data_IF_602590263755
#
_entry.id   IF_602590263755
#
_cell.length_a   1.000
_cell.length_b   1.000
_cell.length_c   1.000
_cell.angle_alpha   90.00
_cell.angle_beta   90.00
_cell.angle_gamma   90.00
#
_symmetry.space_group_name_H-M   'P 1'
#
loop_
_entity.id
_entity.type
_entity.pdbx_description
1 polymer ?
#
# COMPACT_ATOMS: atom_id res chain seq x y z
N UNK A 1 8.73 -25.66 -20.49
CA UNK A 1 9.34 -25.19 -21.12
C UNK A 1 7.92 -24.01 -20.98
N UNK A 2 8.07 -23.13 -20.65
CA UNK A 2 6.93 -21.81 -20.61
C UNK A 2 7.11 -21.06 -22.03
N UNK A 3 5.58 -21.01 -22.55
CA UNK A 3 5.31 -21.12 -24.41
C UNK A 3 5.90 -19.77 -24.64
N UNK A 4 6.53 -19.17 -24.23
CA UNK A 4 7.19 -17.78 -24.77
C UNK A 4 8.70 -17.78 -24.51
N UNK A 5 9.60 -18.58 -24.71
CA UNK A 5 10.57 -19.72 -24.62
C UNK A 5 11.14 -19.56 -26.42
N UNK A 6 12.07 -19.20 -26.99
CA UNK A 6 12.23 -19.44 -28.20
C UNK A 6 13.52 -19.57 -28.55
N UNK A 7 14.64 -20.36 -28.86
CA UNK A 7 15.64 -21.05 -29.31
C UNK A 7 15.75 -20.67 -31.22
N UNK A 8 17.03 -19.77 -30.77
CA UNK A 8 17.52 -18.72 -32.44
C UNK A 8 18.57 -19.79 -32.81
N UNK A 9 18.22 -20.67 -33.93
CA UNK A 9 19.28 -21.39 -34.36
C UNK A 9 20.08 -20.99 -35.82
N UNK A 10 21.34 -20.79 -36.06
CA UNK A 10 21.94 -20.99 -37.22
C UNK A 10 21.12 -21.42 -38.39
N UNK A 11 20.75 -20.37 -39.34
CA UNK A 11 20.09 -20.84 -40.90
C UNK A 11 20.57 -22.01 -41.37
N UNK A 12 19.53 -23.33 -41.47
CA UNK A 12 20.21 -24.30 -42.49
C UNK A 12 20.66 -24.16 -43.63
N UNK A 13 20.85 -23.20 -44.91
CA UNK A 13 21.78 -22.75 -45.73
C UNK A 13 22.81 -22.33 -45.18
N UNK A 14 23.29 -22.40 -44.13
CA UNK A 14 24.92 -21.89 -43.27
C UNK A 14 25.63 -23.49 -42.73
N UNK A 15 26.00 -24.06 -43.83
CA UNK A 15 26.90 -25.24 -43.11
C UNK A 15 27.71 -25.06 -42.46
N UNK A 16 28.93 -24.16 -42.25
CA UNK A 16 29.56 -23.85 -40.88
C UNK A 16 29.76 -22.27 -41.30
N UNK A 17 29.57 -21.60 -39.97
CA UNK A 17 29.82 -20.48 -39.29
C UNK A 17 31.09 -20.06 -38.25
N UNK A 18 31.29 -18.78 -38.07
CA UNK A 18 31.72 -18.69 -37.05
C UNK A 18 31.03 -17.02 -36.51
N UNK A 19 30.75 -17.84 -35.07
CA UNK A 19 30.45 -16.66 -33.94
C UNK A 19 31.58 -15.30 -34.20
N UNK A 20 31.37 -14.26 -34.56
CA UNK A 20 32.44 -12.92 -34.98
C UNK A 20 31.97 -11.75 -33.35
N UNK A 21 30.44 -11.94 -33.36
CA UNK A 21 30.82 -10.87 -32.11
C UNK A 21 29.87 -11.01 -31.05
N UNK A 22 29.87 -11.57 -29.96
CA UNK A 22 28.77 -10.94 -29.15
C UNK A 22 28.44 -9.88 -28.78
N UNK A 23 27.19 -8.97 -28.93
CA UNK A 23 26.67 -7.73 -28.46
C UNK A 23 26.00 -7.36 -27.34
N UNK A 24 25.64 -8.73 -26.64
CA UNK A 24 25.03 -8.49 -25.39
C UNK A 24 25.57 -9.44 -24.25
N UNK A 25 25.22 -9.02 -23.30
CA UNK A 25 25.41 -9.47 -21.88
C UNK A 25 24.74 -10.75 -21.82
N UNK A 26 25.01 -11.71 -20.36
CA UNK A 26 23.97 -12.58 -20.04
C UNK A 26 22.81 -11.69 -19.48
N UNK A 27 21.62 -12.09 -19.48
CA UNK A 27 20.25 -11.66 -18.70
C UNK A 27 20.56 -10.47 -19.39
N UNK A 28 21.07 -9.22 -19.91
CA UNK A 28 20.45 -8.39 -20.52
C UNK A 28 19.24 -7.89 -21.06
N UNK A 29 18.05 -6.89 -20.83
CA UNK A 29 17.32 -6.55 -21.36
C UNK A 29 17.65 -6.31 -23.33
N UNK A 30 16.84 -6.74 -23.64
CA UNK A 30 17.17 -6.38 -25.12
C UNK A 30 15.33 -5.66 -26.01
N UNK A 31 15.71 -4.95 -26.70
CA UNK A 31 14.69 -4.40 -27.56
C UNK A 31 14.65 -4.57 -29.12
N UNK A 32 13.71 -5.20 -30.33
CA UNK A 32 13.72 -5.36 -31.58
C UNK A 32 14.92 -4.50 -32.04
N UNK A 33 15.52 -3.35 -31.75
CA UNK A 33 16.55 -2.75 -32.55
C UNK A 33 17.93 -2.93 -31.91
N UNK A 34 18.03 -4.32 -30.58
CA UNK A 34 18.96 -4.75 -30.39
C UNK A 34 19.79 -5.65 -30.91
N UNK A 35 20.87 -5.51 -31.62
CA UNK A 35 21.61 -6.57 -32.14
C UNK A 35 22.06 -7.74 -31.07
N UNK A 36 21.90 -8.52 -31.16
CA UNK A 36 22.46 -9.97 -30.16
C UNK A 36 23.78 -10.09 -30.74
N UNK A 37 24.35 -10.67 -31.82
CA UNK A 37 25.58 -11.10 -32.10
C UNK A 37 25.61 -11.19 -33.60
N UNK A 38 26.35 -11.28 -34.19
CA UNK A 38 26.86 -11.86 -35.54
C UNK A 38 27.62 -12.59 -36.00
N UNK A 39 27.57 -13.59 -36.71
CA UNK A 39 27.96 -14.94 -37.15
C UNK A 39 28.53 -14.38 -38.53
N UNK A 40 29.78 -15.10 -38.88
CA UNK A 40 30.48 -15.17 -40.76
C UNK A 40 30.07 -16.65 -41.19
N UNK A 41 29.24 -17.15 -41.81
CA UNK A 41 29.36 -17.91 -42.62
C UNK A 41 30.67 -17.97 -43.88
N UNK A 42 31.32 -19.22 -44.03
CA UNK A 42 32.44 -19.59 -44.63
C UNK A 42 32.16 -19.08 -46.03
N UNK A 43 31.11 -19.09 -46.52
CA UNK A 43 30.49 -18.75 -47.98
C UNK A 43 29.51 -18.03 -48.18
N UNK A 44 29.73 -16.98 -47.32
CA UNK A 44 28.65 -16.00 -47.23
C UNK A 44 28.90 -14.51 -46.60
N UNK A 45 28.22 -13.27 -47.12
CA UNK A 45 28.82 -12.01 -46.13
C UNK A 45 27.99 -12.37 -44.70
N UNK A 46 29.12 -11.47 -43.92
CA UNK A 46 27.95 -11.28 -42.00
C UNK A 46 26.75 -11.23 -42.14
N UNK A 47 25.96 -12.68 -41.38
CA UNK A 47 25.10 -12.14 -40.85
C UNK A 47 24.30 -11.47 -39.51
N UNK A 48 23.70 -10.51 -38.96
CA UNK A 48 23.40 -9.89 -38.06
C UNK A 48 22.23 -10.35 -37.06
N UNK A 49 22.52 -11.03 -36.49
CA UNK A 49 20.94 -11.21 -35.68
C UNK A 49 20.21 -10.52 -34.57
N UNK A 50 19.18 -9.78 -34.98
CA UNK A 50 18.65 -8.90 -34.22
C UNK A 50 17.88 -9.75 -32.85
N UNK A 51 17.30 -8.80 -31.90
CA UNK A 51 15.94 -9.57 -31.21
C UNK A 51 14.96 -9.69 -31.31
N UNK A 52 14.45 -10.78 -31.28
CA UNK A 52 12.97 -10.78 -31.77
C UNK A 52 11.95 -10.01 -31.21
N UNK A 53 12.48 -9.49 -30.37
CA UNK A 53 11.04 -8.55 -29.42
C UNK A 53 11.56 -7.83 -28.05
N UNK A 54 10.89 -7.80 -26.99
CA UNK A 54 11.33 -7.00 -26.08
C UNK A 54 11.08 -8.56 -25.13
N UNK A 55 12.47 -8.33 -23.97
CA UNK A 55 12.62 -9.87 -23.49
C UNK A 55 14.31 -9.82 -22.94
N UNK A 56 14.31 -11.17 -22.70
CA UNK A 56 15.96 -11.70 -22.38
C UNK A 56 16.75 -12.20 -23.15
N UNK A 57 17.98 -12.05 -23.09
CA UNK A 57 18.59 -13.06 -24.15
C UNK A 57 19.97 -13.99 -23.41
N UNK A 58 19.50 -15.29 -23.81
CA UNK A 58 20.89 -15.68 -22.84
C UNK A 58 21.50 -16.42 -24.09
N UNK A 59 22.88 -16.13 -24.10
CA UNK A 59 23.66 -16.67 -25.28
C UNK A 59 24.11 -18.19 -25.14
N UNK A 60 24.19 -19.05 -25.73
CA UNK A 60 24.05 -20.46 -26.02
C UNK A 60 25.68 -20.77 -26.13
N UNK A 61 26.37 -19.92 -27.14
CA UNK A 61 27.12 -19.82 -28.29
C UNK A 61 28.52 -18.79 -27.61
N UNK A 62 29.95 -18.95 -27.37
CA UNK A 62 31.07 -18.22 -27.15
C UNK A 62 31.49 -17.67 -28.71
N UNK A 63 32.16 -16.37 -28.33
CA UNK A 63 32.50 -15.26 -29.47
C UNK A 63 33.95 -16.33 -30.36
N UNK A 64 34.03 -16.43 -31.41
CA UNK A 64 34.97 -17.26 -32.14
C UNK A 64 34.85 -18.53 -32.47
N UNK A 65 33.76 -19.35 -31.65
CA UNK A 65 33.11 -20.46 -31.60
C UNK A 65 32.66 -20.99 -32.99
N UNK A 66 32.73 -22.32 -33.89
CA UNK A 66 32.76 -22.58 -34.71
C UNK A 66 31.29 -23.77 -34.33
N UNK A 67 30.14 -22.78 -35.37
CA UNK A 67 28.59 -23.30 -35.42
C UNK A 67 27.96 -23.91 -36.70
N UNK A 68 27.62 -25.12 -36.63
CA UNK A 68 26.79 -25.44 -37.88
C UNK A 68 25.66 -25.07 -38.32
N UNK A 69 24.96 -26.10 -38.93
CA UNK A 69 23.86 -25.64 -39.48
C UNK A 69 22.40 -25.85 -38.53
N UNK A 70 21.65 -25.40 -38.06
CA UNK A 70 20.46 -25.71 -37.08
C UNK A 70 21.22 -25.63 -35.34
N UNK A 71 22.44 -24.97 -35.50
CA UNK A 71 23.04 -25.12 -34.41
C UNK A 71 22.37 -23.90 -33.41
N UNK A 72 22.16 -24.30 -32.27
CA UNK A 72 21.71 -22.94 -31.14
C UNK A 72 22.41 -22.15 -30.80
N UNK A 73 21.81 -20.52 -31.53
CA UNK A 73 22.49 -19.27 -31.00
C UNK A 73 22.48 -18.94 -29.62
N UNK A 74 21.46 -18.55 -29.20
CA UNK A 74 20.64 -18.41 -27.97
C UNK A 74 19.54 -18.32 -27.79
N UNK A 75 19.02 -18.48 -26.65
CA UNK A 75 17.76 -18.66 -26.20
C UNK A 75 17.48 -17.06 -25.82
N UNK A 76 15.90 -16.75 -26.54
CA UNK A 76 15.15 -15.41 -26.19
C UNK A 76 14.32 -15.62 -25.29
N UNK A 77 13.95 -15.30 -24.41
CA UNK A 77 12.83 -15.33 -23.36
C UNK A 77 12.20 -13.78 -23.58
N UNK A 78 10.35 -13.94 -24.22
CA UNK A 78 9.97 -12.76 -24.22
C UNK A 78 9.30 -12.15 -22.84
N UNK A 79 9.27 -11.23 -22.80
CA UNK A 79 8.72 -9.98 -21.84
C UNK A 79 7.82 -10.38 -21.33
N UNK A 80 7.09 -10.89 -19.99
CA UNK A 80 5.98 -10.89 -19.96
C UNK A 80 5.26 -9.36 -19.24
N UNK A 81 5.88 -8.37 -19.01
CA UNK A 81 5.55 -7.43 -18.65
C UNK A 81 4.84 -7.57 -17.47
N UNK A 82 5.53 -7.71 -15.86
CA UNK A 82 5.24 -7.78 -14.73
C UNK A 82 4.85 -6.61 -13.96
N UNK A 83 5.45 -6.03 -14.58
CA UNK A 83 5.44 -4.43 -14.03
C UNK A 83 5.14 -2.91 -14.84
N UNK A 84 3.41 -2.65 -15.01
CA UNK A 84 3.56 -1.30 -16.00
C UNK A 84 2.85 -0.45 -15.59
N UNK A 85 3.31 0.82 -15.39
CA UNK A 85 3.05 2.38 -15.25
C UNK A 85 2.97 3.10 -16.28
N UNK A 86 2.05 3.80 -16.54
CA UNK A 86 1.29 4.41 -17.40
C UNK A 86 1.50 3.74 -19.20
N UNK A 87 1.04 2.23 -18.89
CA UNK A 87 1.83 1.95 -19.91
C UNK A 87 3.17 1.32 -20.70
N UNK A 88 3.80 1.49 -19.89
CA UNK A 88 5.21 1.58 -19.83
C UNK A 88 5.77 0.13 -19.40
N UNK A 89 6.45 -0.58 -19.88
CA UNK A 89 6.82 -1.89 -18.96
C UNK A 89 8.47 -1.43 -18.45
N UNK A 90 8.78 -1.69 -17.13
CA UNK A 90 9.34 -1.37 -15.96
C UNK A 90 10.46 -2.11 -16.47
N UNK A 91 10.40 -3.27 -16.65
CA UNK A 91 11.60 -4.59 -16.90
C UNK A 91 12.22 -4.30 -18.15
N UNK A 92 11.26 -4.25 -19.85
CA UNK A 92 12.23 -4.55 -21.06
C UNK A 92 11.93 -2.72 -21.97
N UNK A 93 11.20 -2.06 -20.79
CA UNK A 93 11.04 -0.28 -21.52
C UNK A 93 10.23 -0.68 -22.25
N UNK A 94 9.54 -1.41 -22.93
CA UNK A 94 8.22 -1.68 -24.04
C UNK A 94 7.19 -0.39 -23.81
N UNK A 95 7.03 0.42 -24.61
CA UNK A 95 5.99 1.33 -24.87
C UNK A 95 4.63 -0.22 -24.84
N UNK A 96 2.98 -0.15 -24.66
CA UNK A 96 2.42 -1.35 -24.53
C UNK A 96 0.96 -0.71 -24.96
N UNK A 97 1.20 1.15 -25.27
CA UNK A 97 -0.45 1.71 -25.26
C UNK A 97 -0.12 2.06 -26.82
N UNK A 98 -1.51 1.39 -27.43
CA UNK A 98 -2.17 1.41 -28.68
C UNK A 98 -1.82 3.06 -29.19
N UNK A 99 -1.15 3.00 -30.42
CA UNK A 99 -1.38 4.32 -31.86
C UNK A 99 -2.22 4.86 -31.36
N UNK A 100 -2.78 5.96 -31.24
CA UNK A 100 -3.95 6.73 -31.02
C UNK A 100 -5.32 5.83 -29.86
N UNK A 101 -4.46 5.07 -29.18
CA UNK A 101 -5.60 4.60 -27.94
C UNK A 101 -5.88 4.87 -27.11
N UNK A 102 -6.70 5.33 -26.29
CA UNK A 102 -6.88 5.67 -25.10
C UNK A 102 -5.96 5.00 -23.95
N UNK A 103 -5.52 5.39 -22.89
CA UNK A 103 -5.01 4.86 -21.49
C UNK A 103 -6.00 3.55 -21.27
N UNK A 104 -5.09 2.64 -21.02
CA UNK A 104 -5.47 1.24 -20.82
C UNK A 104 -6.01 0.20 -22.12
N UNK A 105 -5.85 1.03 -23.52
CA UNK A 105 -5.67 -0.23 -24.47
C UNK A 105 -4.62 -0.49 -24.83
N UNK A 106 -4.34 -1.50 -24.39
CA UNK A 106 -2.95 -2.20 -24.67
C UNK A 106 -2.61 -2.93 -25.79
N UNK A 107 -1.76 -2.90 -26.06
CA UNK A 107 -1.43 -3.52 -27.81
C UNK A 107 -0.85 -4.98 -27.75
N UNK A 108 0.03 -5.51 -26.41
CA UNK A 108 0.19 -6.62 -26.07
C UNK A 108 -0.17 -7.53 -24.46
N UNK A 109 -0.33 -8.15 -24.65
CA UNK A 109 -0.98 -9.13 -23.14
C UNK A 109 0.17 -8.53 -22.06
N UNK A 110 -0.30 -7.94 -21.26
CA UNK A 110 0.66 -7.60 -20.21
C UNK A 110 -0.26 -8.86 -18.93
N UNK A 111 0.82 -9.21 -18.07
CA UNK A 111 0.30 -9.89 -16.79
C UNK A 111 0.55 -8.98 -15.69
N UNK A 112 0.25 -7.70 -16.18
CA UNK A 112 0.15 -6.75 -14.90
C UNK A 112 -1.20 -6.24 -14.96
N UNK A 113 -1.94 -6.69 -14.50
CA UNK A 113 -3.37 -6.05 -13.86
C UNK A 113 -4.02 -5.58 -12.67
N UNK A 114 -3.34 -5.89 -11.61
CA UNK A 114 -3.83 -5.06 -10.63
C UNK A 114 -2.61 -4.35 -9.90
N UNK A 115 -3.40 -3.33 -9.76
CA UNK A 115 -2.96 -1.48 -9.24
C UNK A 115 -2.46 -1.88 -7.79
N UNK A 116 -1.18 -1.40 -7.53
CA UNK A 116 -0.48 -1.49 -5.91
C UNK A 116 -0.59 -0.67 -5.20
N UNK A 117 -0.91 0.74 -5.61
CA UNK A 117 -0.97 1.67 -4.79
C UNK A 117 -2.22 2.81 -5.00
N UNK A 118 -2.97 2.99 -3.66
CA UNK A 118 -3.77 3.61 -3.95
C UNK A 118 -3.88 5.31 -4.63
N UNK A 119 -2.36 5.57 -4.32
CA UNK A 119 -1.80 6.89 -4.61
C UNK A 119 -1.67 7.05 -6.59
N UNK A 120 -1.06 6.20 -6.85
CA UNK A 120 -0.64 5.76 -8.26
C UNK A 120 -1.87 4.28 -8.98
N UNK A 121 -2.85 5.18 -9.08
CA UNK A 121 -3.84 4.01 -9.98
C UNK A 121 -2.89 3.44 -11.20
N UNK A 122 -2.34 4.18 -11.87
CA UNK A 122 -1.41 4.00 -13.10
C UNK A 122 -0.08 2.61 -12.83
N UNK A 123 0.06 2.48 -11.90
CA UNK A 123 1.03 1.60 -11.74
C UNK A 123 0.31 -0.18 -11.42
N UNK A 124 0.42 -0.92 -12.62
CA UNK A 124 -0.12 -2.25 -12.40
C UNK A 124 0.57 -3.23 -12.21
N UNK A 125 0.52 -4.49 -11.61
CA UNK A 125 1.77 -5.75 -11.38
C UNK A 125 0.93 -6.98 -11.43
N UNK A 126 1.92 -7.51 -11.87
CA UNK A 126 1.25 -9.32 -11.98
C UNK A 126 0.85 -9.44 -10.56
N UNK A 127 -0.36 -10.75 -10.57
CA UNK A 127 -0.39 -11.27 -9.64
C UNK A 127 0.53 -11.65 -8.78
N UNK A 128 1.67 -12.68 -9.22
CA UNK A 128 3.21 -13.11 -8.59
C UNK A 128 3.50 -11.85 -8.06
N UNK A 129 4.13 -10.94 -8.72
CA UNK A 129 4.58 -9.89 -7.99
C UNK A 129 3.52 -9.27 -6.99
N UNK A 130 2.77 -9.00 -7.06
CA UNK A 130 1.74 -8.74 -6.14
C UNK A 130 1.57 -9.64 -4.94
N UNK A 131 2.00 -10.25 -4.72
CA UNK A 131 1.86 -11.97 -3.98
C UNK A 131 3.32 -11.36 -3.06
N UNK A 132 4.45 -11.60 -3.62
CA UNK A 132 5.55 -11.55 -3.24
C UNK A 132 5.88 -10.17 -2.26
N UNK A 133 5.07 -8.73 -2.84
CA UNK A 133 5.02 -7.87 -2.32
C UNK A 133 4.38 -7.54 -1.03
N UNK A 134 3.17 -8.10 -0.60
CA UNK A 134 2.51 -9.00 0.27
C UNK A 134 3.45 -10.09 1.37
N UNK A 135 3.84 -10.55 0.91
CA UNK A 135 4.26 -11.36 1.88
C UNK A 135 5.70 -10.50 2.49
N UNK A 136 6.23 -9.63 1.63
CA UNK A 136 7.59 -8.80 1.97
C UNK A 136 7.21 -7.99 3.01
N UNK A 137 6.01 -7.34 2.77
CA UNK A 137 5.50 -6.19 3.92
C UNK A 137 4.79 -6.97 4.88
N UNK A 138 4.61 -8.02 5.38
CA UNK A 138 3.71 -8.97 5.98
C UNK A 138 5.49 -9.41 6.94
N UNK A 139 6.46 -9.40 6.46
CA UNK A 139 7.20 -10.13 6.84
C UNK A 139 8.30 -8.66 7.79
N UNK A 140 7.81 -7.41 7.12
CA UNK A 140 8.33 -6.54 7.68
C UNK A 140 7.78 -5.69 8.79
N UNK A 141 6.25 -5.94 8.82
CA UNK A 141 5.86 -5.69 10.12
C UNK A 141 5.47 -6.62 11.36
N UNK A 142 5.92 -8.33 10.89
CA UNK A 142 5.87 -8.75 11.91
C UNK A 142 8.00 -8.37 12.58
N UNK A 143 8.77 -8.31 11.68
CA UNK A 143 10.07 -8.21 11.92
C UNK A 143 10.41 -7.07 12.51
N UNK A 144 9.58 -5.60 12.99
CA UNK A 144 9.72 -4.84 13.33
C UNK A 144 8.63 -4.48 14.65
N UNK A 145 8.00 -5.56 14.55
CA UNK A 145 6.58 -6.07 16.08
C UNK A 145 5.65 -5.13 15.89
N UNK A 146 5.46 -5.08 14.64
CA UNK A 146 4.01 -4.11 14.31
C UNK A 146 2.72 -4.77 13.57
N UNK A 147 1.67 -4.18 13.89
CA UNK A 147 0.19 -4.51 13.01
C UNK A 147 0.04 -3.12 12.15
N UNK A 148 -0.87 -3.32 11.24
CA UNK A 148 -1.65 -2.72 10.47
C UNK A 148 -2.96 -1.74 11.27
N UNK A 149 -2.42 -0.39 11.87
CA UNK A 149 -4.12 0.58 11.88
C UNK A 149 -5.02 0.86 10.84
N UNK A 150 -5.86 0.91 10.60
CA UNK A 150 -7.06 1.71 9.48
C UNK A 150 -7.51 2.78 10.70
N UNK A 151 -7.46 3.55 10.13
CA UNK A 151 -7.97 4.99 11.06
C UNK A 151 -8.92 5.67 10.12
N UNK A 152 -9.83 5.51 10.84
CA UNK A 152 -11.31 6.52 10.14
C UNK A 152 -11.03 7.80 10.16
N UNK A 153 -11.24 8.99 9.71
CA UNK A 153 -11.45 10.49 10.19
C UNK A 153 -12.70 11.01 10.85
N UNK A 154 -13.83 10.99 9.87
CA UNK A 154 -14.81 12.12 10.30
C UNK A 154 -15.75 11.13 11.63
N UNK A 155 -16.41 11.59 12.72
CA UNK A 155 -16.69 10.96 14.05
C UNK A 155 -15.82 9.69 14.45
N UNK A 156 -14.59 9.99 14.12
CA UNK A 156 -13.68 8.93 14.52
C UNK A 156 -12.47 9.48 15.54
N UNK A 157 -11.70 10.26 15.09
CA UNK A 157 -10.43 10.68 15.77
C UNK A 157 -10.68 12.28 15.04
N UNK A 158 -11.69 13.20 14.43
CA UNK A 158 -12.02 14.29 13.97
C UNK A 158 -13.52 14.56 13.95
N UNK A 159 -13.98 16.12 14.09
CA UNK A 159 -15.05 16.44 13.35
C UNK A 159 -15.30 17.63 12.81
N UNK A 160 -15.66 17.37 11.58
CA UNK A 160 -15.98 18.48 10.58
C UNK A 160 -17.09 19.11 10.10
N UNK A 161 -16.93 20.10 10.37
CA UNK A 161 -18.30 21.03 9.43
C UNK A 161 -18.06 21.85 8.84
N UNK A 162 -19.61 22.26 8.05
CA UNK A 162 -18.86 23.20 6.99
C UNK A 162 -19.98 25.15 7.27
N UNK A 163 -20.39 24.55 8.60
CA UNK A 163 -21.33 26.24 9.00
C UNK A 163 -20.66 27.06 9.08
N UNK A 164 -20.94 28.04 8.64
CA UNK A 164 -20.11 29.26 9.23
C UNK A 164 -19.77 30.20 10.80
N UNK A 165 -20.76 29.69 11.61
CA UNK A 165 -20.95 29.70 12.88
C UNK A 165 -19.97 29.20 13.55
N UNK A 166 -19.40 28.28 13.33
CA UNK A 166 -18.31 27.77 13.45
C UNK A 166 -16.90 28.07 14.12
N UNK A 167 -16.97 29.44 13.75
CA UNK A 167 -15.90 30.47 14.31
C UNK A 167 -16.22 30.43 15.71
N UNK A 168 -17.48 30.53 16.29
CA UNK A 168 -17.59 30.51 18.42
C UNK A 168 -16.63 29.74 18.60
N UNK A 169 -16.21 28.21 18.45
CA UNK A 169 -15.70 27.25 19.09
C UNK A 169 -14.01 27.82 18.85
N UNK A 170 -13.77 27.30 19.97
CA UNK A 170 -11.97 27.02 20.16
C UNK A 170 -11.41 26.37 19.36
N UNK A 171 -10.17 26.15 19.02
CA UNK A 171 -9.07 25.57 18.86
C UNK A 171 -9.35 24.29 17.32
N UNK A 172 -10.13 25.07 16.19
CA UNK A 172 -10.52 24.71 15.62
C UNK A 172 -9.60 24.70 14.24
N UNK A 173 -9.56 23.87 13.30
CA UNK A 173 -8.49 24.16 12.21
C UNK A 173 -9.56 24.38 11.06
N UNK A 174 -8.86 25.26 10.43
CA UNK A 174 -9.82 26.07 9.21
C UNK A 174 -9.19 25.71 7.64
N UNK A 175 -9.88 25.31 6.66
CA UNK A 175 -8.96 24.86 5.24
C UNK A 175 -10.11 25.53 4.28
N UNK A 176 -9.81 25.24 3.35
CA UNK A 176 -10.24 24.94 1.75
C UNK A 176 -9.96 24.33 1.12
N UNK A 177 -10.57 23.62 0.40
CA UNK A 177 -10.37 22.19 -0.55
C UNK A 177 -10.21 23.32 -2.12
N UNK A 178 -9.15 22.52 -2.91
CA UNK A 178 -9.21 23.47 -4.17
C UNK A 178 -10.44 23.43 -4.94
N UNK A 179 -10.78 24.06 -5.48
CA UNK A 179 -11.50 24.22 -6.92
C UNK A 179 -13.52 24.76 -5.65
N UNK A 180 -13.18 24.56 -4.32
CA UNK A 180 -14.37 24.41 -3.47
C UNK A 180 -14.44 26.26 -2.99
N UNK A 181 -15.62 26.84 -3.05
CA UNK A 181 -15.61 28.02 -1.97
C UNK A 181 -15.79 27.76 -0.71
N UNK A 182 -16.20 26.91 -0.30
CA UNK A 182 -16.75 25.95 1.22
C UNK A 182 -14.97 26.35 2.17
N UNK A 183 -15.34 27.03 3.64
CA UNK A 183 -14.68 26.57 4.75
C UNK A 183 -15.06 25.75 5.17
N UNK A 184 -14.30 24.77 5.54
CA UNK A 184 -13.94 23.74 6.12
C UNK A 184 -13.96 23.62 7.94
N UNK A 185 -14.16 23.47 8.86
CA UNK A 185 -14.30 23.71 10.28
C UNK A 185 -13.92 22.21 11.05
N UNK A 186 -12.77 21.85 11.03
CA UNK A 186 -12.22 20.71 11.92
C UNK A 186 -12.15 21.07 12.98
N UNK A 187 -12.22 19.97 13.86
CA UNK A 187 -12.16 19.94 15.77
C UNK A 187 -11.55 18.16 15.51
N UNK A 188 -10.42 18.53 15.99
CA UNK A 188 -9.58 16.86 16.13
C UNK A 188 -10.30 16.59 18.11
N UNK A 189 -10.34 15.15 17.59
CA UNK A 189 -10.30 14.50 19.31
C UNK A 189 -9.80 14.61 20.18
N UNK A 190 -10.23 15.12 21.38
CA UNK A 190 -8.70 15.12 22.45
C UNK A 190 -8.16 13.94 22.34
N UNK A 191 -6.81 14.99 22.77
CA UNK A 191 -5.62 14.01 22.58
C UNK A 191 -5.16 13.23 21.39
N UNK A 192 -5.53 13.49 20.33
CA UNK A 192 -5.40 12.63 19.18
C UNK A 192 -3.61 12.53 18.80
N UNK A 193 -3.07 13.94 19.34
CA UNK A 193 -1.70 13.67 18.78
C UNK A 193 -0.72 12.64 19.88
N UNK A 194 -1.23 12.61 21.17
CA UNK A 194 -0.92 11.69 21.97
C UNK A 194 -0.87 10.36 21.58
N UNK A 195 -2.75 10.49 20.71
CA UNK A 195 -2.36 8.64 20.74
C UNK A 195 -1.77 8.17 19.50
N UNK A 196 -1.25 9.57 18.52
CA UNK A 196 -0.49 9.00 17.10
C UNK A 196 0.88 8.28 17.51
N UNK A 197 1.42 9.68 18.22
CA UNK A 197 2.55 9.15 18.73
C UNK A 197 2.81 7.92 19.58
N UNK A 198 2.18 7.67 20.14
CA UNK A 198 2.13 6.19 21.44
C UNK A 198 1.87 5.38 20.56
N UNK A 199 0.89 5.10 19.63
CA UNK A 199 -0.21 3.77 18.92
C UNK A 199 1.21 3.71 17.71
N UNK A 200 1.36 4.05 17.16
CA UNK A 200 2.76 4.27 15.62
C UNK A 200 3.91 3.09 16.85
N UNK A 201 3.83 3.40 17.83
CA UNK A 201 5.39 2.78 17.70
C UNK A 201 5.14 1.23 18.01
N UNK A 202 3.80 1.03 17.99
CA UNK A 202 3.06 -1.09 17.48
C UNK A 202 2.55 -0.81 16.17
N UNK A 203 2.14 0.34 15.93
CA UNK A 203 1.31 0.23 14.32
C UNK A 203 1.55 0.49 13.63
N UNK A 204 1.54 0.19 12.35
CA UNK A 204 1.80 1.22 10.49
C UNK A 204 0.64 2.16 10.87
N UNK A 205 0.18 3.17 10.49
CA UNK A 205 -1.07 4.17 10.42
C UNK A 205 -1.03 4.47 9.18
N UNK A 206 -2.34 4.13 8.66
CA UNK A 206 -2.99 4.26 7.54
C UNK A 206 -4.32 5.00 7.66
N UNK A 207 -4.56 5.58 6.85
CA UNK A 207 -5.93 6.24 7.13
C UNK A 207 -6.83 6.06 6.01
N UNK A 208 -8.65 5.96 6.57
CA UNK A 208 -9.44 5.04 5.46
C UNK A 208 -10.53 5.75 5.77
N UNK A 209 -10.94 6.57 4.77
CA UNK A 209 -11.85 7.82 4.66
C UNK A 209 -13.04 7.69 4.03
N UNK A 210 -14.25 7.79 4.16
CA UNK A 210 -15.11 8.21 2.83
C UNK A 210 -14.79 9.78 2.35
N UNK A 211 -14.09 10.42 3.19
CA UNK A 211 -14.09 11.77 2.60
C UNK A 211 -13.29 11.79 1.10
N UNK A 212 -13.49 12.80 0.07
CA UNK A 212 -12.82 12.83 -1.03
C UNK A 212 -10.85 12.50 -0.84
N UNK A 213 -10.37 12.87 -2.11
CA UNK A 213 -9.13 12.89 -1.90
C UNK A 213 -8.24 13.82 -1.50
N UNK A 214 -8.56 15.36 -2.03
CA UNK A 214 -8.76 16.31 -1.55
C UNK A 214 -8.82 16.44 0.02
N UNK A 215 -10.00 16.46 0.65
CA UNK A 215 -10.14 16.51 1.87
C UNK A 215 -9.41 15.34 2.74
N UNK A 216 -8.70 13.97 2.21
CA UNK A 216 -7.97 13.31 3.14
C UNK A 216 -6.80 14.06 3.59
N UNK A 217 -5.87 13.73 2.26
CA UNK A 217 -4.59 14.77 2.03
C UNK A 217 -4.33 16.13 2.82
N UNK A 218 -5.55 17.15 2.69
CA UNK A 218 -5.68 18.15 3.23
C UNK A 218 -5.53 17.89 4.68
N UNK A 219 -6.29 17.06 5.42
CA UNK A 219 -6.21 17.10 7.01
C UNK A 219 -5.15 15.95 7.36
N UNK A 220 -4.36 15.21 6.65
CA UNK A 220 -3.53 14.43 7.10
C UNK A 220 -2.03 15.19 6.92
N UNK A 221 -2.29 16.45 5.88
CA UNK A 221 -1.11 17.79 6.59
C UNK A 221 -1.20 18.69 7.15
N UNK A 222 -2.33 18.52 7.90
CA UNK A 222 -2.80 18.89 9.24
C UNK A 222 -2.05 18.51 10.53
N UNK A 223 -2.89 17.07 10.40
CA UNK A 223 -2.38 16.13 11.22
C UNK A 223 -0.98 15.53 11.62
N UNK A 224 -0.70 15.85 10.19
CA UNK A 224 0.97 14.89 10.42
C UNK A 224 1.81 16.23 9.39
N UNK A 225 2.57 17.12 9.58
CA UNK A 225 2.89 18.29 8.92
C UNK A 225 4.19 17.51 8.41
N UNK A 226 4.96 16.81 8.87
CA UNK A 226 6.54 16.24 9.15
C UNK A 226 5.85 14.76 8.30
N UNK A 227 4.84 13.89 8.15
CA UNK A 227 4.41 13.19 7.27
C UNK A 227 5.08 11.79 8.37
N UNK A 228 5.09 11.43 9.77
CA UNK A 228 5.93 10.53 10.22
C UNK A 228 4.77 9.68 10.50
N UNK A 229 3.16 9.44 10.46
CA UNK A 229 2.73 8.30 10.58
C UNK A 229 2.15 8.08 9.92
N UNK A 230 1.57 8.81 8.56
CA UNK A 230 0.67 8.25 7.71
C UNK A 230 1.57 8.00 6.51
N UNK A 231 2.41 9.07 5.89
CA UNK A 231 3.08 9.22 4.77
C UNK A 231 2.08 9.44 3.52
N UNK A 232 2.40 8.47 2.75
CA UNK A 232 1.62 8.33 1.69
C UNK A 232 -0.15 6.96 1.79
N UNK A 233 0.22 6.65 3.13
CA UNK A 233 -1.48 5.60 3.09
C UNK A 233 -2.46 6.46 3.67
N UNK A 234 -2.93 6.80 2.75
CA UNK A 234 -4.27 7.13 2.89
C UNK A 234 -4.92 6.46 1.76
N UNK A 235 -6.66 6.06 2.40
CA UNK A 235 -6.95 5.63 1.21
C UNK A 235 -8.44 6.57 1.32
N UNK A 236 -9.05 7.35 -0.06
CA UNK A 236 -10.09 8.07 -0.02
C UNK A 236 -11.19 6.89 -0.33
N UNK A 237 -12.24 8.15 -0.48
CA UNK A 237 -13.53 7.76 -1.11
C UNK A 237 -13.12 7.42 -2.43
N UNK A 238 -12.43 8.13 -3.10
CA UNK A 238 -11.86 8.02 -4.51
C UNK A 238 -11.52 6.72 -5.16
N UNK A 239 -10.81 5.77 -3.96
CA UNK A 239 -9.94 4.84 -4.07
C UNK A 239 -10.60 3.65 -4.08
N UNK A 240 -11.60 4.03 -2.92
CA UNK A 240 -12.48 2.62 -2.38
C UNK A 240 -13.35 2.09 -3.78
N UNK A 241 -13.17 0.96 -3.65
CA UNK A 241 -14.27 -0.16 -4.72
C UNK A 241 -15.49 0.05 -4.94
N UNK A 242 -16.26 0.07 -3.41
CA UNK A 242 -17.38 0.26 -3.15
C UNK A 242 -17.71 1.48 -2.28
N UNK A 243 -18.65 2.30 -2.94
CA UNK A 243 -19.17 3.58 -2.39
C UNK A 243 -19.67 4.02 -0.88
N UNK A 244 -20.22 2.17 -0.48
CA UNK A 244 -21.29 2.42 0.80
C UNK A 244 -20.27 1.53 1.69
N UNK A 245 -19.40 0.37 1.14
CA UNK A 245 -18.69 -0.36 2.13
C UNK A 245 -17.20 -0.12 2.31
N UNK A 246 -16.39 0.11 3.17
CA UNK A 246 -14.71 0.28 3.21
C UNK A 246 -14.43 -1.61 3.59
N UNK A 247 -15.13 -2.72 3.37
CA UNK A 247 -14.67 -3.70 3.35
C UNK A 247 -13.94 -4.61 2.06
N UNK A 248 -15.12 -4.39 1.42
CA UNK A 248 -13.74 -4.61 -0.08
C UNK A 248 -12.46 -4.10 -0.32
N UNK A 249 -11.96 -3.13 0.02
CA UNK A 249 -10.85 -2.76 0.33
C UNK A 249 -9.54 -3.35 1.08
N UNK A 250 -10.09 -4.22 2.18
CA UNK A 250 -8.94 -5.08 2.74
C UNK A 250 -8.47 -5.83 2.30
N UNK A 251 -9.46 -7.15 1.48
CA UNK A 251 -8.88 -8.09 0.40
C UNK A 251 -7.72 -7.51 -0.30
N UNK A 252 -8.09 -6.66 -1.21
CA UNK A 252 -7.10 -5.70 -1.91
C UNK A 252 -6.16 -4.99 -1.35
N UNK A 253 -5.67 -4.33 -0.41
CA UNK A 253 -4.81 -3.89 0.57
C UNK A 253 -3.94 -4.79 0.98
N UNK A 254 -4.90 -5.96 1.82
CA UNK A 254 -3.80 -6.85 2.37
C UNK A 254 -4.22 -7.99 1.86
N UNK A 255 -4.10 -8.81 0.73
CA UNK A 255 -3.92 -10.07 0.85
C UNK A 255 -3.36 -11.11 1.27
N UNK A 256 -2.31 -10.83 1.99
CA UNK A 256 -1.78 -12.21 2.49
C UNK A 256 -2.05 -11.38 4.16
N UNK A 257 -2.13 -10.40 4.45
CA UNK A 257 -1.84 -9.52 5.64
C UNK A 257 -3.47 -9.28 6.61
N UNK A 258 -4.76 -9.51 5.99
CA UNK A 258 -5.48 -9.13 6.94
C UNK A 258 -5.55 -9.33 8.51
N UNK A 259 -5.48 -10.44 9.14
CA UNK A 259 -4.89 -10.82 10.46
C UNK A 259 -3.70 -9.95 11.38
N UNK A 260 -3.31 -9.16 10.40
CA UNK A 260 -2.67 -8.09 11.27
C UNK A 260 -3.23 -6.82 10.97
N UNK A 261 -4.01 -6.89 10.62
CA UNK A 261 -4.67 -5.84 10.61
C UNK A 261 -5.66 -5.03 11.86
N UNK A 262 -5.82 -3.79 12.49
CA UNK A 262 -6.86 -3.62 13.15
C UNK A 262 -7.63 -2.24 12.90
N UNK A 263 -8.63 -2.02 13.26
CA UNK A 263 -9.34 -0.78 12.81
C UNK A 263 -9.95 0.00 13.70
N UNK A 264 -10.28 1.31 13.59
CA UNK A 264 -10.90 1.81 14.53
C UNK A 264 -11.56 2.98 13.46
N UNK A 265 -12.94 2.81 13.58
CA UNK A 265 -14.24 3.02 13.10
C UNK A 265 -15.29 3.58 13.98
N UNK A 266 -16.06 4.76 13.77
CA UNK A 266 -16.97 5.17 14.58
C UNK A 266 -18.57 3.71 14.14
N UNK A 267 -18.38 3.35 13.02
CA UNK A 267 -19.22 2.62 12.02
C UNK A 267 -18.98 1.34 11.59
N UNK A 268 -19.51 0.77 12.45
CA UNK A 268 -19.82 -1.36 11.92
C UNK A 268 -20.25 -1.58 10.68
N UNK A 269 -21.58 -0.55 10.18
CA UNK A 269 -22.08 -1.08 8.96
C UNK A 269 -20.90 -0.72 7.78
N UNK A 270 -20.12 -0.07 7.89
CA UNK A 270 -19.43 0.25 6.51
C UNK A 270 -18.22 -0.61 6.49
N UNK A 271 -17.59 -1.64 7.82
CA UNK A 271 -16.95 -2.65 7.56
C UNK A 271 -17.37 -3.92 7.75
N UNK A 272 -19.14 -4.19 7.50
CA UNK A 272 -19.52 -5.32 7.80
C UNK A 272 -19.21 -6.07 8.83
N UNK A 273 -19.39 -5.52 10.09
CA UNK A 273 -19.22 -5.74 11.36
C UNK A 273 -17.61 -6.74 11.43
N UNK A 274 -16.93 -6.17 11.08
CA UNK A 274 -15.57 -6.98 10.81
C UNK A 274 -14.70 -7.36 11.84
N UNK A 275 -14.80 -8.65 12.16
CA UNK A 275 -13.73 -9.04 13.88
C UNK A 275 -12.79 -8.10 14.31
N UNK A 276 -11.95 -7.68 13.26
CA UNK A 276 -10.89 -6.60 12.77
C UNK A 276 -11.18 -5.27 13.88
N UNK A 277 -12.80 -4.87 13.65
CA UNK A 277 -13.06 -3.21 13.45
C UNK A 277 -12.83 -3.25 15.14
N UNK A 278 -12.47 -2.25 15.86
CA UNK A 278 -12.78 -1.53 17.17
C UNK A 278 -13.54 -0.48 16.93
N UNK A 279 -14.78 -0.87 17.14
CA UNK A 279 -15.98 0.19 17.30
C UNK A 279 -15.94 1.40 17.99
N UNK A 280 -15.91 2.41 18.16
CA UNK A 280 -15.14 3.55 18.94
C UNK A 280 -16.38 4.74 19.10
N UNK A 281 -16.97 5.29 20.00
CA UNK A 281 -17.71 6.35 20.58
C UNK A 281 -17.59 7.33 19.32
N UNK A 282 -18.93 7.97 18.10
CA UNK A 282 -18.74 8.61 17.64
C UNK A 282 -18.26 10.36 18.27
N UNK A 283 -17.49 10.64 17.87
CA UNK A 283 -16.78 11.84 18.41
C UNK A 283 -17.77 13.01 17.71
N UNK A 284 -18.68 13.66 18.29
CA UNK A 284 -19.45 14.72 18.10
C UNK A 284 -19.21 15.88 18.66
N UNK A 285 -18.66 16.88 18.38
CA UNK A 285 -18.04 18.20 18.51
C UNK A 285 -19.19 19.27 18.39
N UNK A 286 -19.29 19.38 16.73
CA UNK A 286 -20.61 20.03 16.38
C UNK A 286 -22.08 19.13 16.69
N UNK A 287 -22.77 19.76 17.62
CA UNK A 287 -23.69 19.10 18.22
C UNK A 287 -24.97 19.01 17.16
N UNK A 288 -25.21 19.88 15.87
CA UNK A 288 -26.20 19.69 15.32
C UNK A 288 -25.61 18.99 13.77
N UNK A 289 -24.49 18.97 13.80
CA UNK A 289 -23.89 18.50 12.65
C UNK A 289 -23.79 16.91 12.93
N UNK A 290 -23.71 15.74 11.48
CA UNK A 290 -23.80 14.79 11.56
C UNK A 290 -22.67 14.69 10.71
N UNK A 291 -22.37 13.50 10.22
CA UNK A 291 -21.08 12.48 9.07
C UNK A 291 -22.01 13.53 7.71
N UNK A 292 -20.38 14.56 7.76
CA UNK A 292 -20.57 14.80 6.19
C UNK A 292 -19.80 14.56 5.21
N UNK A 293 -19.15 13.34 5.48
CA UNK A 293 -18.80 12.12 4.40
C UNK A 293 -19.58 10.88 4.28
N UNK A 294 -20.22 10.85 4.44
CA UNK A 294 -21.44 9.72 4.83
C UNK A 294 -22.08 8.97 3.68
N UNK A 295 -21.96 7.84 3.83
CA UNK A 295 -22.28 7.27 1.79
C UNK A 295 -23.80 7.66 1.97
N UNK A 296 -24.23 7.51 0.81
CA UNK A 296 -25.35 7.86 -0.03
C UNK A 296 -26.59 7.02 1.00
N UNK A 297 -27.51 8.20 1.15
CA UNK A 297 -28.39 7.74 2.02
C UNK A 297 -28.88 8.14 3.17
N UNK A 298 -28.28 8.96 3.85
CA UNK A 298 -28.40 9.00 5.03
C UNK A 298 -28.92 10.70 5.45
N UNK A 299 -29.75 11.37 5.92
CA UNK A 299 -29.80 13.08 6.73
C UNK A 299 -28.39 13.30 6.89
N UNK A 300 -28.13 14.50 6.69
CA UNK A 300 -27.16 15.43 7.00
C UNK A 300 -26.95 15.82 8.55
N UNK A 301 -28.23 15.80 9.22
CA UNK A 301 -28.73 15.95 10.36
C UNK A 301 -29.45 14.26 11.31
N UNK A 302 -28.67 14.92 12.55
CA UNK A 302 -28.86 13.70 13.76
C UNK A 302 -30.26 13.55 14.92
N UNK A 303 -30.99 12.59 14.40
CA UNK A 303 -31.91 12.39 15.22
C UNK A 303 -31.33 12.72 16.82
N UNK A 304 -32.29 13.46 17.69
CA UNK A 304 -31.63 13.13 19.26
C UNK A 304 -31.42 12.36 20.02
N UNK A 305 -29.99 13.05 20.66
CA UNK A 305 -29.36 11.54 21.42
C UNK A 305 -29.88 11.11 22.32
N UNK A 306 -29.81 10.10 23.03
CA UNK A 306 -29.85 9.89 24.57
C UNK A 306 -29.34 9.69 25.42
N UNK A 307 -30.17 11.13 26.12
CA UNK A 307 -29.35 11.62 27.60
C UNK A 307 -28.24 10.58 28.24
N UNK A 308 -27.18 10.37 27.81
CA UNK A 308 -26.29 9.76 28.85
C UNK A 308 -25.60 10.57 29.96
N UNK A 309 -25.92 11.15 30.62
CA UNK A 309 -25.27 11.91 32.11
C UNK A 309 -24.59 10.45 32.60
N UNK A 310 -23.63 10.66 33.08
CA UNK A 310 -23.62 9.49 34.40
C UNK A 310 -24.18 10.17 35.73
N UNK A 311 -25.04 8.83 35.51
CA UNK A 311 -26.02 8.94 37.32
C UNK A 311 -25.26 9.79 38.53
N UNK A 312 -25.75 10.37 38.92
CA UNK A 312 -25.20 11.63 40.15
C UNK A 312 -24.71 10.26 41.02
N UNK A 313 -23.61 10.36 41.72
CA UNK A 313 -23.32 9.40 42.53
C UNK A 313 -23.88 9.72 43.93
N UNK A 314 -24.89 9.75 44.05
CA UNK A 314 -25.83 9.88 45.23
C UNK A 314 -27.03 9.39 45.04
N UNK A 315 -27.14 7.92 45.09
CA UNK A 315 -28.24 6.98 45.33
C UNK A 315 -27.74 5.62 45.34
N UNK A 316 -26.66 5.54 45.99
CA UNK A 316 -26.46 4.45 46.51
C UNK A 316 -27.46 3.66 47.56
N UNK A 317 -28.52 3.38 47.58
CA UNK A 317 -29.43 3.24 48.92
C UNK A 317 -28.60 1.56 49.26
N UNK A 318 -28.08 1.52 50.07
CA UNK A 318 -27.76 -0.15 51.11
C UNK A 318 -28.97 -0.87 50.74
N UNK A 319 -28.15 -2.18 50.38
CA UNK A 319 -29.23 -3.48 50.00
C UNK A 319 -29.40 -3.83 51.59
N UNK A 320 -30.81 -4.45 52.05
CA UNK A 320 -31.39 -4.59 53.23
C UNK A 320 -30.68 -6.04 53.53
N UNK A 321 -29.78 -5.98 54.97
CA UNK A 321 -29.68 -7.28 55.36
C UNK A 321 -30.71 -8.33 55.63
N UNK A 322 -30.41 -9.87 55.40
CA UNK A 322 -31.78 -10.44 55.58
C UNK A 322 -31.18 -11.07 57.37
N UNK A 323 -32.95 -10.95 57.69
CA UNK A 323 -32.90 -12.04 58.54
C UNK A 323 -34.24 -13.27 58.94
N UNK A 324 -34.58 -14.20 59.33
CA UNK A 324 -33.98 -15.40 59.16
C UNK A 324 -34.98 -16.14 59.43
N UNK A 325 -34.67 -17.93 59.73
CA UNK A 325 -35.50 -19.18 59.53
C UNK A 325 -34.89 -20.16 58.54
N UNK A 326 -34.28 -20.89 58.43
CA UNK A 326 -34.91 -22.34 58.81
C UNK A 326 -35.32 -23.84 57.77
N UNK A 327 -34.86 -24.52 56.91
CA UNK A 327 -33.75 -25.49 57.96
C UNK A 327 -33.37 -26.55 56.84
N UNK A 328 -32.33 -27.32 57.50
CA UNK A 328 -31.83 -28.56 56.97
C UNK A 328 -31.80 -28.87 55.34
N UNK A 329 -30.30 -29.35 54.93
CA UNK A 329 -30.15 -30.21 55.21
C UNK A 329 -28.49 -30.06 54.55
N UNK A 330 -27.60 -31.05 55.42
CA UNK A 330 -26.15 -31.97 55.59
C UNK A 330 -25.47 -31.89 54.30
N UNK A 331 -24.17 -31.31 53.91
CA UNK A 331 -22.56 -32.37 54.33
C UNK A 331 -21.99 -31.91 53.39
N UNK A 332 -21.04 -31.73 54.59
CA UNK A 332 -19.18 -31.64 53.80
C UNK A 332 -18.80 -31.86 53.02
N UNK A 333 -17.68 -30.79 53.14
CA UNK A 333 -16.35 -31.21 53.16
C UNK A 333 -15.57 -30.00 52.51
N UNK A 334 -14.38 -29.38 52.93
CA UNK A 334 -12.76 -28.66 52.73
C UNK A 334 -12.36 -29.24 51.57
N UNK A 335 -11.65 -28.28 51.29
CA UNK A 335 -10.17 -27.50 51.72
C UNK A 335 -9.40 -25.79 50.51
N UNK A 336 -9.10 -24.98 51.10
CA UNK A 336 -7.51 -24.87 50.94
C UNK A 336 -6.85 -24.38 50.07
N UNK A 337 -6.12 -23.34 50.06
CA UNK A 337 -4.89 -22.98 49.54
C UNK A 337 -4.70 -22.15 48.27
N UNK A 338 -4.36 -20.64 48.97
CA UNK A 338 -3.58 -19.69 48.38
C UNK A 338 -2.16 -19.59 49.38
N UNK A 339 -1.15 -19.48 48.58
CA UNK A 339 -0.77 -17.66 48.20
C UNK A 339 0.62 -17.98 47.28
N UNK A 340 0.55 -16.70 46.47
CA UNK A 340 0.75 -15.47 46.42
C UNK A 340 2.77 -15.18 46.27
N UNK A 341 2.85 -14.24 45.18
CA UNK A 341 4.14 -13.59 45.25
C UNK A 341 4.65 -13.51 43.98
N UNK A 342 5.52 -12.54 43.59
CA UNK A 342 6.26 -11.35 44.16
C UNK A 342 6.66 -10.57 42.82
N UNK A 343 6.46 -9.26 42.63
CA UNK A 343 6.79 -8.33 42.02
C UNK A 343 8.47 -8.33 41.75
N UNK A 344 8.28 -7.33 40.39
CA UNK A 344 9.89 -6.54 40.36
C UNK A 344 11.06 -6.70 40.23
N UNK A 345 12.25 -6.57 39.21
CA UNK A 345 13.23 -5.25 39.64
C UNK A 345 13.77 -5.05 38.03
N UNK A 346 14.18 -3.48 38.09
CA UNK A 346 14.11 -2.90 36.77
C UNK A 346 16.12 -2.43 37.29
N UNK A 347 16.66 -2.87 35.69
CA UNK A 347 17.98 -1.55 35.50
C UNK A 347 18.56 -1.96 34.86
N UNK A 348 18.33 -1.79 33.71
CA UNK A 348 19.94 -1.13 32.80
C UNK A 348 19.27 -0.73 31.43
N UNK A 349 19.50 0.67 31.69
CA UNK A 349 19.96 1.78 30.31
C UNK A 349 20.93 2.97 30.47
N UNK A 350 22.51 1.83 29.91
CA UNK A 350 23.23 2.95 29.71
C UNK A 350 24.25 2.29 28.58
N UNK A 351 24.24 1.40 27.76
CA UNK A 351 25.37 1.87 26.79
C UNK A 351 24.52 1.27 25.30
N UNK A 352 24.37 2.02 24.48
CA UNK A 352 24.29 1.96 23.20
C UNK A 352 23.33 3.24 22.32
N UNK A 353 23.88 4.48 22.76
CA UNK A 353 23.50 5.52 21.76
C UNK A 353 24.59 5.91 21.02
N UNK A 354 24.88 4.94 19.98
CA UNK A 354 25.54 5.76 18.52
C UNK A 354 25.57 4.06 17.24
N UNK A 355 24.46 4.07 17.67
CA UNK A 355 23.81 3.23 16.14
C UNK A 355 22.36 3.47 15.83
N UNK A 356 21.66 4.18 15.23
CA UNK A 356 20.17 4.63 15.29
C UNK A 356 19.91 5.60 14.26
N UNK A 357 20.74 6.16 13.46
CA UNK A 357 20.55 6.89 12.31
C UNK A 357 20.11 6.36 11.07
N UNK A 358 20.11 5.16 10.86
CA UNK A 358 19.84 3.88 9.25
C UNK A 358 19.13 2.65 9.68
N UNK A 359 18.10 2.73 9.51
CA UNK A 359 16.99 2.19 9.25
C UNK A 359 15.34 2.26 9.62
N UNK A 360 15.31 3.33 8.62
CA UNK A 360 13.41 4.14 8.16
C UNK A 360 13.11 4.08 6.70
N UNK A 361 13.72 2.92 6.06
CA UNK A 361 13.21 2.58 4.97
C UNK A 361 13.03 1.44 4.32
N UNK A 362 12.93 0.44 5.38
CA UNK A 362 13.22 -1.08 4.51
C UNK A 362 11.86 -1.22 3.58
N UNK A 363 10.72 -0.79 3.68
CA UNK A 363 9.40 -1.39 2.86
C UNK A 363 8.93 -0.52 1.47
N UNK A 364 9.65 0.57 1.49
CA UNK A 364 9.19 1.61 0.52
C UNK A 364 11.00 1.94 0.07
N UNK A 365 12.09 1.28 0.57
CA UNK A 365 13.02 1.02 -0.38
C UNK A 365 12.84 0.39 -1.47
N UNK A 366 12.59 -0.59 -1.08
CA UNK A 366 12.00 -1.41 -2.34
C UNK A 366 11.81 -0.83 -3.64
N UNK A 367 10.18 -0.29 -3.46
CA UNK A 367 9.50 0.21 -4.27
C UNK A 367 10.13 1.61 -5.04
N UNK A 368 11.01 2.44 -4.19
CA UNK A 368 12.07 3.64 -3.92
C UNK A 368 12.88 3.42 -5.05
N UNK A 369 13.93 1.80 -4.66
CA UNK A 369 14.59 1.62 -5.44
C UNK A 369 14.13 0.69 -6.58
N UNK A 370 12.79 0.66 -6.89
CA UNK A 370 12.03 0.06 -8.14
C UNK A 370 11.70 1.28 -8.65
N UNK A 371 11.27 2.39 -8.77
CA UNK A 371 11.03 3.68 -8.80
C UNK A 371 12.37 4.44 -8.94
N UNK A 372 13.80 4.73 -8.07
CA UNK A 372 14.73 5.07 -8.92
C UNK A 372 15.23 4.48 -9.82
N UNK A 373 15.28 2.87 -10.25
CA UNK A 373 15.81 2.03 -10.83
C UNK A 373 15.23 2.60 -12.40
N UNK A 374 13.61 2.55 -12.02
CA UNK A 374 12.73 2.69 -13.30
C UNK A 374 13.21 4.61 -13.75
N UNK A 375 13.60 5.25 -12.55
CA UNK A 375 13.57 6.98 -13.20
C UNK A 375 15.50 6.43 -13.72
N UNK A 376 16.11 5.97 -13.21
CA UNK A 376 17.82 5.60 -13.71
C UNK A 376 17.48 5.02 -15.30
N UNK A 377 17.03 4.17 -15.55
CA UNK A 377 16.71 3.49 -17.07
C UNK A 377 15.58 3.92 -17.84
N UNK A 378 15.00 4.64 -16.90
CA UNK A 378 14.08 5.68 -18.49
C UNK A 378 14.90 7.10 -18.27
N UNK A 379 15.55 7.69 -17.84
CA UNK A 379 16.75 8.51 -17.50
C UNK A 379 17.92 7.93 -18.86
N UNK A 380 17.95 7.03 -19.05
CA UNK A 380 18.87 6.46 -20.34
C UNK A 380 18.50 6.12 -21.94
N UNK A 381 17.08 6.46 -21.51
CA UNK A 381 16.18 6.11 -22.93
C UNK A 381 15.33 7.32 -23.01
N UNK A 382 15.46 8.55 -21.97
CA UNK A 382 14.71 9.70 -21.96
C UNK A 382 15.74 10.99 -22.35
N UNK A 383 16.79 11.05 -23.56
CA UNK A 383 17.05 12.53 -23.35
C UNK A 383 15.98 13.58 -23.68
N UNK A 384 14.91 13.84 -22.36
CA UNK A 384 14.16 14.77 -23.00
C UNK A 384 15.01 16.16 -22.28
N UNK A 385 14.87 17.55 -23.58
CA UNK A 385 15.89 18.70 -22.48
C UNK A 385 14.36 19.20 -22.17
N UNK A 386 15.07 19.70 -20.62
CA UNK A 386 13.59 20.61 -20.26
C UNK A 386 13.56 22.27 -20.86
N UNK A 387 12.31 22.62 -21.03
CA UNK A 387 12.20 23.75 -21.48
C UNK A 387 12.73 24.48 -20.67
N UNK A 388 13.59 25.47 -20.95
CA UNK A 388 13.72 26.66 -20.21
C UNK A 388 12.72 27.58 -19.65
N UNK A 389 12.36 27.86 -18.39
CA UNK A 389 11.98 28.85 -17.96
C UNK A 389 12.31 29.93 -18.30
N UNK A 390 11.57 30.82 -18.79
CA UNK A 390 11.51 32.61 -18.82
C UNK A 390 10.49 33.36 -18.81
N UNK A 391 10.46 34.68 -18.26
CA UNK A 391 10.99 34.60 -16.86
C UNK A 391 9.46 35.08 -16.44
#
# INVERSE_FOLDING_TARGET
MTEHDKIICVPSFCPKATVIKVKTRRRQSVTPSTVVCIIKPVSSNEITFNAPGYGQITMLCQEGAPISANEPIFKFQACQHHVVMRDLCAECGANLRKEGGFCGERIADASASIPMVHMIPELHVSESVAAEIALQDEKALLSSRKLVLLIDLDQTVLHTTIDGHAFRYKNIHRFRLPGCPLIYHTRFRPHLHKFLERISRRFQLHICTFGNRAYAHQLASILDPKRQYFCQRILSRDECFNPVTKSANLKALFPRGVHLVCIIDDRGDVWDWSPNLIHVQPYRFFPEVGDINGPPGRPLSLPPIPDFRPIPTELVTTPPSPSPHDSNTTSTSTASGSPASAAADSSAMAASRQAKETDMTAGYFGLFLLLLSLSLRVRHFVRIPLPSCIP
#
